data_IF_690055009735
#
_entry.id   IF_690055009735
#
_cell.length_a   1.000
_cell.length_b   1.000
_cell.length_c   1.000
_cell.angle_alpha   90.00
_cell.angle_beta   90.00
_cell.angle_gamma   90.00
#
_symmetry.space_group_name_H-M   'P 1'
#
loop_
_entity.id
_entity.type
_entity.pdbx_description
1 polymer ?
#
# COMPACT_ATOMS: atom_id res chain seq x y z
N UNK A 1 -0.54 0.42 13.03
CA UNK A 1 -0.94 -0.47 12.34
C UNK A 1 -0.34 -1.42 11.19
N UNK A 2 0.80 -1.01 10.82
CA UNK A 2 0.93 -1.13 9.26
C UNK A 2 2.01 -2.74 9.47
N UNK A 3 2.56 -3.07 10.45
CA UNK A 3 3.28 -4.51 10.88
C UNK A 3 2.66 -5.50 11.09
N UNK A 4 0.76 -5.42 11.28
CA UNK A 4 0.05 -6.72 11.42
C UNK A 4 -0.21 -7.48 10.24
N UNK A 5 -0.43 -6.42 9.06
CA UNK A 5 -1.04 -6.95 7.79
C UNK A 5 0.13 -7.55 6.65
N UNK A 6 1.51 -8.13 7.01
CA UNK A 6 2.02 -8.98 6.22
C UNK A 6 2.53 -10.10 6.94
N UNK A 7 2.40 -11.07 6.55
CA UNK A 7 2.58 -12.78 6.90
C UNK A 7 3.74 -12.68 7.25
N UNK A 8 3.93 -13.02 8.97
CA UNK A 8 5.39 -12.98 9.81
C UNK A 8 6.58 -12.99 9.24
N UNK A 9 6.26 -14.41 7.79
CA UNK A 9 7.64 -15.01 7.33
C UNK A 9 8.13 -13.80 6.51
N UNK A 10 7.60 -13.06 5.71
CA UNK A 10 8.13 -12.26 4.84
C UNK A 10 8.69 -10.71 5.25
N UNK A 11 7.85 -10.20 6.54
CA UNK A 11 8.71 -9.07 7.45
C UNK A 11 9.70 -9.65 7.92
N UNK A 12 10.48 -10.87 8.46
CA UNK A 12 11.57 -11.28 8.86
C UNK A 12 12.32 -11.65 8.05
N UNK A 13 11.75 -12.31 6.53
CA UNK A 13 12.95 -12.28 5.39
C UNK A 13 13.77 -10.95 4.94
N UNK A 14 12.66 -10.04 5.07
CA UNK A 14 12.94 -8.85 4.37
C UNK A 14 13.71 -8.09 5.92
N UNK A 15 13.65 -7.79 6.68
CA UNK A 15 14.56 -7.51 8.10
C UNK A 15 15.72 -8.18 7.59
N UNK A 16 16.08 -9.14 7.68
CA UNK A 16 17.14 -10.01 7.43
C UNK A 16 17.96 -9.70 6.30
N UNK A 17 17.23 -8.95 5.58
CA UNK A 17 17.88 -8.82 3.76
C UNK A 17 18.48 -7.24 3.93
N UNK A 18 18.92 -6.72 4.91
CA UNK A 18 19.08 -5.54 5.37
C UNK A 18 20.05 -5.55 6.08
N UNK A 19 21.52 -4.93 5.53
CA UNK A 19 22.68 -4.63 6.25
C UNK A 19 22.61 -4.70 7.83
N UNK A 20 23.71 -5.19 8.39
CA UNK A 20 23.88 -5.21 9.80
C UNK A 20 24.12 -3.62 10.20
N UNK A 21 23.87 -3.13 11.29
CA UNK A 21 23.39 -1.86 11.66
C UNK A 21 22.91 -0.76 10.49
N UNK A 22 21.86 -1.25 9.80
CA UNK A 22 20.92 -0.35 8.98
C UNK A 22 19.75 0.10 9.29
N UNK A 23 19.10 -0.77 10.69
CA UNK A 23 18.16 0.44 11.59
C UNK A 23 18.62 0.27 12.80
N UNK A 24 18.83 1.53 13.58
CA UNK A 24 19.64 1.64 15.21
C UNK A 24 18.21 1.79 16.09
N UNK A 25 17.22 2.24 15.23
CA UNK A 25 16.43 3.08 16.09
C UNK A 25 14.93 2.22 15.50
N UNK A 26 13.82 2.60 16.57
CA UNK A 26 12.77 1.83 15.89
C UNK A 26 11.41 2.75 14.78
N UNK A 27 11.84 4.12 14.67
CA UNK A 27 11.56 5.04 13.66
C UNK A 27 12.25 4.63 12.47
N UNK A 28 13.56 4.40 12.05
CA UNK A 28 14.62 3.89 10.89
C UNK A 28 13.56 2.88 10.60
N UNK A 29 13.48 1.80 11.13
CA UNK A 29 13.16 0.65 10.72
C UNK A 29 11.20 0.42 10.39
N UNK A 30 10.19 1.73 11.27
CA UNK A 30 8.90 2.04 10.51
C UNK A 30 8.74 2.75 9.08
N UNK A 31 9.91 3.43 9.08
CA UNK A 31 10.00 4.28 7.96
C UNK A 31 10.36 3.55 7.15
N UNK A 32 11.54 2.64 7.13
CA UNK A 32 11.83 1.92 5.88
C UNK A 32 11.24 0.80 5.62
N UNK A 33 9.89 0.46 6.62
CA UNK A 33 9.07 -0.52 6.58
C UNK A 33 7.66 0.37 5.42
N UNK A 34 7.52 0.98 6.19
CA UNK A 34 6.81 2.20 5.08
C UNK A 34 7.08 2.40 4.12
N UNK A 35 8.01 2.52 3.71
CA UNK A 35 8.66 3.23 2.47
C UNK A 35 8.79 1.87 1.25
N UNK A 36 9.08 0.55 1.85
CA UNK A 36 9.39 -0.22 1.46
C UNK A 36 7.87 -1.12 0.61
N UNK A 37 6.80 -1.32 1.73
CA UNK A 37 5.66 -1.58 1.36
C UNK A 37 4.17 -0.90 1.22
N UNK A 38 4.21 0.42 1.74
CA UNK A 38 3.48 1.78 1.52
C UNK A 38 4.31 2.67 1.09
N UNK A 39 4.64 2.46 -0.26
CA UNK A 39 5.11 3.86 -0.86
C UNK A 39 4.16 5.16 -0.56
N UNK A 40 4.80 6.50 -0.35
CA UNK A 40 3.56 7.41 0.01
C UNK A 40 2.98 7.52 -1.92
N UNK A 41 4.09 7.55 -2.59
CA UNK A 41 3.30 7.53 -3.99
C UNK A 41 2.32 7.20 -4.26
N UNK A 42 2.30 5.57 -4.13
CA UNK A 42 1.54 4.54 -4.30
C UNK A 42 -0.05 5.01 -3.33
N UNK A 43 0.52 5.37 -1.94
CA UNK A 43 -0.82 5.81 -1.50
C UNK A 43 -1.27 6.80 -2.65
N UNK A 44 -0.42 8.20 -2.35
CA UNK A 44 -0.56 9.56 -2.95
C UNK A 44 -1.96 9.05 -4.22
N UNK A 45 -1.16 8.15 -5.28
CA UNK A 45 -1.75 7.42 -6.47
C UNK A 45 -3.74 7.14 -6.20
N UNK A 46 -3.19 6.29 -5.31
CA UNK A 46 -4.36 5.37 -4.91
C UNK A 46 -5.19 6.38 -4.24
N UNK A 47 -5.61 7.34 -3.49
CA UNK A 47 -6.40 8.91 -3.22
C UNK A 47 -6.99 9.49 -4.35
N UNK A 48 -5.72 9.80 -5.28
CA UNK A 48 -6.07 10.74 -6.53
C UNK A 48 -7.16 9.63 -7.24
N UNK A 49 -6.94 8.63 -7.48
CA UNK A 49 -7.43 7.68 -8.50
C UNK A 49 -9.36 7.22 -7.59
N UNK A 50 -9.20 7.46 -6.68
CA UNK A 50 -10.55 7.30 -6.00
C UNK A 50 -11.27 8.67 -6.12
N UNK A 51 -10.28 9.89 -5.90
CA UNK A 51 -11.04 11.43 -5.37
C UNK A 51 -11.80 12.02 -7.17
N UNK A 52 -10.68 11.20 -8.40
CA UNK A 52 -11.25 11.44 -9.38
C UNK A 52 -11.79 10.53 -9.92
N UNK A 53 -13.03 9.37 -9.22
CA UNK A 53 -13.27 8.30 -9.96
C UNK A 53 -14.62 8.97 -10.41
N UNK A 54 -14.76 8.46 -11.60
CA UNK A 54 -16.06 9.33 -12.52
C UNK A 54 -16.76 7.94 -13.18
N UNK A 55 -18.23 7.34 -13.15
CA UNK A 55 -18.93 6.73 -14.31
C UNK A 55 -18.57 7.08 -15.51
N UNK A 56 -18.44 6.37 -16.63
CA UNK A 56 -18.09 6.43 -17.76
C UNK A 56 -19.57 6.42 -18.42
N UNK A 57 -19.16 7.52 -19.51
CA UNK A 57 -20.85 7.32 -20.38
C UNK A 57 -20.61 6.56 -20.84
N UNK A 58 -22.14 5.60 -21.39
CA UNK A 58 -22.76 4.47 -21.13
C UNK A 58 -21.96 3.15 -20.61
N UNK A 59 -21.38 3.07 -19.47
CA UNK A 59 -21.10 2.71 -18.09
C UNK A 59 -22.28 2.35 -17.45
N UNK A 60 -22.68 1.07 -17.19
CA UNK A 60 -23.83 0.96 -16.26
C UNK A 60 -23.51 1.17 -14.67
N UNK A 61 -24.25 1.16 -13.65
CA UNK A 61 -23.43 0.96 -12.21
C UNK A 61 -23.18 0.21 -11.91
N UNK A 62 -23.73 -0.81 -12.34
CA UNK A 62 -23.02 -2.11 -11.61
C UNK A 62 -21.71 -2.22 -12.09
N UNK A 63 -21.12 -1.89 -13.29
CA UNK A 63 -19.70 -1.92 -13.71
C UNK A 63 -18.86 -1.07 -13.13
N UNK A 64 -19.09 0.38 -12.97
CA UNK A 64 -18.65 1.78 -12.35
C UNK A 64 -18.12 0.77 -10.67
N UNK A 65 -19.44 -0.09 -10.05
CA UNK A 65 -19.58 -0.05 -8.56
C UNK A 65 -18.50 -1.55 -8.41
N UNK A 66 -17.84 -1.82 -9.53
CA UNK A 66 -17.38 -3.38 -9.73
C UNK A 66 -15.52 -2.72 -9.75
N UNK A 67 -15.64 -1.46 -10.59
CA UNK A 67 -14.08 -0.97 -10.51
C UNK A 67 -13.92 0.07 -9.48
N UNK A 68 -14.75 0.13 -8.77
CA UNK A 68 -14.64 1.30 -7.40
C UNK A 68 -14.45 0.50 -6.64
N UNK A 69 -14.69 -1.00 -6.29
CA UNK A 69 -14.24 -2.17 -5.57
C UNK A 69 -12.75 -2.41 -5.81
N UNK A 70 -12.39 -2.80 -7.01
CA UNK A 70 -11.02 -2.55 -7.63
C UNK A 70 -10.08 -1.78 -7.13
N UNK A 71 -10.68 -0.80 -7.21
CA UNK A 71 -9.71 0.16 -6.49
C UNK A 71 -9.61 0.18 -5.22
N UNK A 72 -10.41 -0.43 -4.56
CA UNK A 72 -10.81 0.25 -3.00
C UNK A 72 -9.56 -0.87 -2.16
N UNK A 73 -9.26 -2.29 -3.27
CA UNK A 73 -8.43 -3.98 -3.12
C UNK A 73 -7.09 -3.46 -3.28
N UNK A 74 -6.72 -2.38 -4.22
CA UNK A 74 -5.38 -2.21 -4.19
C UNK A 74 -4.42 -1.66 -3.34
#
# INVERSE_FOLDING_TARGET
MAFLMMPFGFAKQWLNSLPRGSITTWEQMTQKFLLKYFPPAKMAKLRNDISSFVQIDLETNYDAWERYKDLLRR
#
